data_IF_803548000598
#
_entry.id   IF_803548000598
#
_cell.length_a   1.000
_cell.length_b   1.000
_cell.length_c   1.000
_cell.angle_alpha   90.00
_cell.angle_beta   90.00
_cell.angle_gamma   90.00
#
_symmetry.space_group_name_H-M   'P 1'
#
loop_
_entity.id
_entity.type
_entity.pdbx_description
1 polymer ?
#
# COMPACT_ATOMS: atom_id res chain seq x y z
N UNK A 1 13.13 -28.52 16.05
CA UNK A 1 13.87 -28.23 16.36
C UNK A 1 13.84 -26.74 15.82
N UNK A 2 13.83 -25.41 16.70
CA UNK A 2 13.32 -24.50 16.01
C UNK A 2 14.24 -23.59 15.38
N UNK A 3 14.50 -23.23 14.16
CA UNK A 3 15.08 -22.47 13.26
C UNK A 3 15.28 -21.37 13.95
N UNK A 4 16.78 -20.73 13.82
CA UNK A 4 17.14 -19.37 14.14
C UNK A 4 17.68 -18.77 12.54
N UNK A 5 17.53 -17.12 12.49
CA UNK A 5 17.77 -16.70 11.33
C UNK A 5 18.32 -15.28 11.55
N UNK A 6 19.77 -14.85 11.08
CA UNK A 6 20.21 -13.61 11.18
C UNK A 6 19.26 -12.92 11.21
N UNK A 7 18.15 -12.49 9.52
CA UNK A 7 17.20 -11.45 9.32
C UNK A 7 16.05 -12.28 9.04
N UNK A 8 14.93 -11.85 9.00
CA UNK A 8 13.48 -12.12 9.18
C UNK A 8 13.00 -10.74 8.41
N UNK A 9 12.47 -11.03 7.38
CA UNK A 9 11.50 -10.07 6.49
C UNK A 9 9.90 -10.27 6.86
N UNK A 10 9.07 -9.75 7.33
CA UNK A 10 7.72 -10.03 7.11
C UNK A 10 6.79 -8.96 5.67
N UNK A 11 6.55 -9.45 4.72
CA UNK A 11 5.89 -8.70 3.47
C UNK A 11 7.22 -9.03 2.60
N UNK A 12 6.55 -9.25 1.43
CA UNK A 12 7.23 -9.41 -0.09
C UNK A 12 6.86 -8.45 -1.29
N UNK A 13 6.01 -7.02 -0.72
CA UNK A 13 6.60 -5.90 -2.04
C UNK A 13 7.65 -5.34 -1.54
N UNK A 14 7.86 -4.16 -2.69
CA UNK A 14 9.08 -3.77 -3.05
C UNK A 14 9.88 -3.07 -1.94
N UNK A 15 9.24 -2.95 -1.13
CA UNK A 15 10.11 -2.67 0.50
C UNK A 15 10.84 -3.99 0.80
N UNK A 16 9.65 -4.86 0.88
CA UNK A 16 10.52 -6.25 1.23
C UNK A 16 11.57 -6.93 0.25
N UNK A 17 11.21 -7.08 -0.83
CA UNK A 17 12.65 -7.70 -1.90
C UNK A 17 13.52 -6.27 -1.76
N UNK A 18 13.49 -5.11 -1.61
CA UNK A 18 14.78 -4.86 -1.82
C UNK A 18 15.15 -4.74 -0.70
N UNK A 19 14.81 -5.29 0.82
CA UNK A 19 15.29 -5.34 1.93
C UNK A 19 15.76 -6.62 1.73
N UNK A 20 15.40 -7.55 1.06
CA UNK A 20 15.91 -9.13 0.94
C UNK A 20 17.29 -9.08 -0.12
N UNK A 21 17.02 -8.40 -1.10
CA UNK A 21 18.21 -7.92 -1.85
C UNK A 21 19.32 -7.44 -0.99
N UNK A 22 19.16 -6.31 -0.02
CA UNK A 22 20.16 -6.15 0.36
C UNK A 22 20.89 -6.55 1.61
N UNK A 23 20.12 -7.28 1.94
CA UNK A 23 20.94 -8.42 3.20
C UNK A 23 21.32 -9.70 2.98
N UNK A 24 20.98 -9.74 1.90
CA UNK A 24 21.44 -11.63 1.40
C UNK A 24 22.47 -11.18 0.26
N UNK A 25 22.99 -9.86 -0.17
CA UNK A 25 24.46 -9.42 -0.70
C UNK A 25 25.19 -9.05 0.80
N UNK A 26 24.86 -8.63 2.09
CA UNK A 26 25.47 -8.43 2.81
C UNK A 26 26.10 -10.22 3.57
N UNK A 27 25.17 -10.94 2.63
CA UNK A 27 25.66 -12.41 2.96
C UNK A 27 24.54 -12.70 4.52
N UNK A 28 23.67 -12.21 4.82
CA UNK A 28 22.75 -12.28 5.93
C UNK A 28 21.93 -13.52 5.97
N UNK A 29 21.70 -13.69 4.38
CA UNK A 29 20.51 -15.38 3.87
C UNK A 29 19.11 -14.83 4.95
N UNK A 30 18.72 -13.31 4.46
CA UNK A 30 17.53 -13.19 4.77
C UNK A 30 16.40 -14.43 4.63
N UNK A 31 15.28 -14.67 5.72
CA UNK A 31 13.95 -15.21 5.31
C UNK A 31 12.76 -14.20 4.92
N UNK A 32 12.61 -14.20 4.03
CA UNK A 32 11.01 -13.53 3.23
C UNK A 32 9.75 -14.08 3.68
N UNK A 33 8.82 -13.41 4.93
CA UNK A 33 7.87 -14.27 4.95
C UNK A 33 6.64 -13.34 4.06
N UNK A 34 6.06 -14.02 2.88
CA UNK A 34 5.39 -13.15 2.16
C UNK A 34 3.70 -12.87 2.33
N UNK A 35 3.37 -13.89 3.67
CA UNK A 35 1.90 -13.46 3.47
C UNK A 35 0.65 -13.92 2.97
N UNK A 36 -0.47 -13.39 2.29
CA UNK A 36 -1.51 -13.96 2.28
C UNK A 36 -1.37 -13.35 0.60
N UNK A 37 -0.42 -12.56 0.37
CA UNK A 37 -0.85 -11.36 -0.91
C UNK A 37 0.68 -11.26 -1.26
N UNK A 38 1.27 -12.35 -2.01
CA UNK A 38 3.10 -12.41 -2.65
C UNK A 38 3.09 -10.79 -3.44
N UNK A 39 3.98 -10.35 -3.36
CA UNK A 39 4.81 -9.76 -4.40
C UNK A 39 3.02 -8.20 -3.81
N UNK A 40 2.60 -8.22 -2.75
CA UNK A 40 1.67 -6.75 -2.53
C UNK A 40 1.20 -6.34 -3.13
N UNK A 41 0.46 -4.69 -3.19
CA UNK A 41 0.07 -3.70 -3.66
C UNK A 41 0.42 -3.88 -5.23
N UNK A 42 1.65 -4.42 -6.08
CA UNK A 42 1.87 -3.87 -7.22
C UNK A 42 1.80 -5.31 -8.04
N UNK A 43 1.23 -6.58 -7.28
CA UNK A 43 1.07 -7.78 -7.66
C UNK A 43 -0.19 -7.79 -8.11
N UNK A 44 -1.27 -6.73 -7.76
CA UNK A 44 -2.62 -6.70 -8.17
C UNK A 44 -2.82 -5.10 -9.19
N UNK A 45 -1.78 -4.49 -9.68
CA UNK A 45 -1.72 -3.62 -10.55
C UNK A 45 -2.10 -4.37 -12.04
N UNK A 46 -2.08 -3.65 -12.88
CA UNK A 46 -1.80 -3.95 -14.46
C UNK A 46 -0.14 -2.79 -14.65
N UNK A 47 -0.11 -2.05 -16.12
CA UNK A 47 0.96 -1.43 -16.03
C UNK A 47 1.63 -0.11 -14.93
N UNK A 48 2.52 0.05 -14.59
CA UNK A 48 3.30 0.44 -13.81
C UNK A 48 4.41 1.56 -14.49
N UNK A 49 4.27 2.57 -14.72
CA UNK A 49 5.09 3.99 -15.63
C UNK A 49 6.22 4.28 -14.69
N UNK A 50 6.02 4.64 -13.45
CA UNK A 50 6.72 5.43 -12.41
C UNK A 50 7.56 4.85 -11.72
N UNK A 51 7.87 3.65 -12.11
CA UNK A 51 9.25 3.16 -11.31
C UNK A 51 10.21 2.76 -12.37
N UNK A 52 11.42 3.92 -11.93
CA UNK A 52 12.58 4.18 -12.93
C UNK A 52 13.15 3.06 -13.27
N UNK A 53 13.87 3.27 -14.44
CA UNK A 53 14.63 1.85 -15.12
C UNK A 53 13.40 1.24 -16.50
N UNK A 54 12.72 1.49 -16.25
CA UNK A 54 11.60 0.84 -17.30
C UNK A 54 10.77 1.84 -18.35
N UNK A 55 11.72 2.65 -19.38
CA UNK A 55 11.19 3.50 -20.04
C UNK A 55 9.73 3.41 -20.56
N UNK A 56 9.30 2.03 -20.82
CA UNK A 56 8.25 1.89 -21.58
C UNK A 56 7.09 1.30 -20.45
N UNK A 57 7.15 1.49 -19.12
CA UNK A 57 6.59 0.59 -18.14
C UNK A 57 6.36 -0.75 -17.62
N UNK A 58 6.35 -1.39 -16.95
CA UNK A 58 6.58 -3.04 -16.97
C UNK A 58 5.11 -3.10 -16.38
N UNK A 59 4.68 -4.54 -16.20
CA UNK A 59 3.90 -4.94 -15.43
C UNK A 59 3.98 -4.87 -14.28
N UNK A 60 2.78 -4.93 -13.12
CA UNK A 60 3.39 -5.28 -12.03
C UNK A 60 3.50 -5.96 -11.73
N UNK A 61 3.49 -7.66 -11.80
CA UNK A 61 3.56 -8.54 -11.13
C UNK A 61 4.53 -8.70 -11.76
N UNK A 62 4.69 -8.64 -13.16
CA UNK A 62 6.27 -8.54 -13.53
C UNK A 62 7.28 -7.74 -12.71
N UNK A 63 7.21 -6.69 -12.50
CA UNK A 63 8.08 -6.21 -11.73
C UNK A 63 8.63 -6.41 -10.22
N UNK A 64 8.01 -7.11 -9.64
CA UNK A 64 7.77 -7.64 -8.28
C UNK A 64 8.54 -9.32 -8.36
N UNK A 65 8.44 -9.77 -9.58
CA UNK A 65 9.06 -11.08 -9.75
C UNK A 65 10.25 -10.75 -9.81
N UNK A 66 10.72 -10.16 -10.86
CA UNK A 66 12.34 -9.44 -10.74
C UNK A 66 12.79 -8.96 -10.11
N UNK A 67 12.22 -8.44 -9.09
CA UNK A 67 12.80 -8.08 -7.47
C UNK A 67 13.01 -9.18 -6.90
N UNK A 68 11.88 -10.17 -6.99
CA UNK A 68 12.13 -11.45 -6.04
C UNK A 68 13.67 -12.47 -7.00
N UNK A 69 13.26 -12.71 -8.22
CA UNK A 69 14.76 -13.09 -8.67
C UNK A 69 15.81 -12.60 -8.08
N UNK A 70 15.92 -11.23 -8.50
CA UNK A 70 16.96 -11.03 -8.42
C UNK A 70 17.76 -10.92 -6.97
N UNK A 71 16.93 -10.65 -6.05
CA UNK A 71 16.93 -10.98 -4.19
C UNK A 71 17.66 -12.56 -3.93
N UNK A 72 16.80 -13.68 -4.87
CA UNK A 72 16.41 -15.33 -4.66
C UNK A 72 18.53 -15.11 -5.16
N UNK A 73 18.85 -14.75 -6.82
CA UNK A 73 20.39 -15.09 -6.93
C UNK A 73 21.64 -14.56 -6.04
N UNK A 74 20.85 -13.92 -5.29
CA UNK A 74 22.06 -13.66 -3.81
C UNK A 74 22.24 -14.39 -2.52
N UNK A 75 20.77 -15.52 -2.73
CA UNK A 75 20.54 -16.51 -1.12
C UNK A 75 19.27 -15.70 -0.53
N UNK A 76 18.53 -15.12 -0.72
CA UNK A 76 17.37 -14.78 -0.26
C UNK A 76 16.83 -15.82 -0.14
N UNK A 77 15.90 -16.32 0.70
CA UNK A 77 15.03 -17.62 1.50
C UNK A 77 13.45 -16.71 0.79
N UNK A 78 12.26 -17.18 0.48
CA UNK A 78 11.11 -17.04 0.08
C UNK A 78 9.86 -18.19 0.97
N UNK A 79 9.23 -17.92 1.54
CA UNK A 79 8.56 -18.33 2.29
C UNK A 79 6.57 -17.91 2.26
N UNK A 80 6.13 -18.86 1.81
CA UNK A 80 4.36 -18.64 1.67
C UNK A 80 4.47 -19.18 2.75
N UNK A 81 4.29 -18.35 4.07
CA UNK A 81 3.47 -18.40 5.48
C UNK A 81 3.24 -16.80 5.79
N UNK A 82 2.45 -17.38 6.73
CA UNK A 82 2.08 -16.10 7.73
C UNK A 82 2.10 -15.65 8.65
N UNK A 83 2.93 -14.79 9.38
CA UNK A 83 2.44 -14.10 10.74
C UNK A 83 1.55 -14.11 11.48
N UNK A 84 1.53 -15.14 12.48
CA UNK A 84 0.62 -15.25 13.06
C UNK A 84 0.16 -14.51 14.94
N UNK A 85 1.68 -14.52 15.26
CA UNK A 85 1.97 -13.62 16.42
C UNK A 85 3.36 -13.65 16.26
N UNK A 86 3.91 -12.73 17.35
CA UNK A 86 5.37 -11.78 17.45
C UNK A 86 5.61 -11.77 18.82
N UNK A 87 6.89 -12.08 19.34
CA UNK A 87 7.45 -11.66 20.82
C UNK A 87 8.92 -10.89 20.48
N UNK A 88 8.63 -10.00 20.74
CA UNK A 88 9.74 -8.40 20.68
C UNK A 88 10.85 -8.63 21.74
N UNK A 89 10.02 -9.02 22.97
CA UNK A 89 10.63 -8.89 24.55
C UNK A 89 12.09 -9.27 25.10
N UNK A 90 12.47 -10.13 23.92
CA UNK A 90 13.69 -10.56 23.99
C UNK A 90 14.17 -11.16 22.88
N UNK A 91 15.83 -10.68 22.58
CA UNK A 91 16.41 -11.59 20.87
C UNK A 91 16.74 -12.85 21.45
N UNK A 92 17.07 -13.80 20.95
CA UNK A 92 16.58 -13.48 19.86
C UNK A 92 15.06 -13.69 19.37
N UNK A 93 14.40 -13.07 18.47
CA UNK A 93 13.25 -12.76 18.42
C UNK A 93 12.17 -14.13 18.16
N UNK A 94 11.16 -13.85 18.54
CA UNK A 94 10.22 -15.20 18.55
C UNK A 94 9.17 -14.75 17.35
N UNK A 95 8.90 -15.37 16.45
CA UNK A 95 7.73 -15.48 15.12
C UNK A 95 7.10 -16.72 14.76
N UNK A 96 5.75 -16.99 14.92
CA UNK A 96 4.93 -17.64 14.89
C UNK A 96 4.47 -17.84 13.40
N UNK A 97 4.55 -18.20 12.72
CA UNK A 97 4.08 -18.55 11.01
C UNK A 97 3.23 -19.76 11.11
N UNK A 98 2.10 -19.90 11.47
CA UNK A 98 1.37 -20.73 11.80
C UNK A 98 1.15 -21.43 12.40
N UNK A 99 1.75 -22.95 12.38
CA UNK A 99 2.24 -23.79 12.97
C UNK A 99 3.55 -23.92 13.69
N UNK A 100 4.18 -22.86 12.50
CA UNK A 100 5.86 -22.94 12.64
C UNK A 100 6.61 -22.33 13.54
N UNK A 101 7.38 -22.15 14.41
CA UNK A 101 8.31 -21.26 15.10
C UNK A 101 9.74 -21.03 14.43
N UNK A 102 9.87 -19.40 14.22
CA UNK A 102 11.37 -19.17 13.75
C UNK A 102 11.60 -18.23 14.79
N UNK A 103 12.80 -17.82 15.10
CA UNK A 103 13.56 -17.07 15.97
C UNK A 103 14.59 -16.65 14.66
N UNK A 104 14.68 -15.00 15.26
CA UNK A 104 15.79 -14.06 14.35
C UNK A 104 16.58 -13.25 15.35
N UNK A 105 17.72 -12.48 14.85
CA UNK A 105 18.52 -11.86 15.73
C UNK A 105 17.59 -10.48 15.61
N UNK A 106 17.30 -10.06 14.04
CA UNK A 106 16.67 -9.17 13.56
C UNK A 106 15.46 -9.28 12.80
N UNK A 107 14.39 -8.17 12.56
CA UNK A 107 13.28 -8.34 12.34
C UNK A 107 13.25 -6.48 11.20
N UNK A 108 12.92 -7.19 9.79
CA UNK A 108 12.41 -5.79 9.11
C UNK A 108 11.01 -6.44 8.47
N UNK A 109 9.89 -5.08 9.36
CA UNK A 109 8.16 -5.28 9.09
C UNK A 109 8.55 -3.97 7.64
N UNK A 110 7.95 -5.09 6.64
CA UNK A 110 7.92 -4.86 5.14
C UNK A 110 6.42 -4.93 4.77
N UNK A 111 5.19 -5.03 5.62
CA UNK A 111 4.01 -5.53 5.59
C UNK A 111 2.89 -4.92 4.90
N UNK A 112 3.95 -3.70 4.49
CA UNK A 112 2.88 -2.79 3.86
C UNK A 112 1.22 -2.05 4.26
N UNK A 113 0.37 -1.40 3.17
CA UNK A 113 -0.67 -0.78 3.56
C UNK A 113 -1.75 -1.65 2.70
N UNK A 114 -3.12 -1.83 2.72
CA UNK A 114 -4.07 -2.10 2.50
C UNK A 114 -4.46 -0.74 2.09
N UNK A 115 -5.42 -1.04 0.92
CA UNK A 115 -6.51 0.23 0.48
C UNK A 115 -7.74 -0.36 1.10
N UNK A 116 -8.75 0.85 1.63
CA UNK A 116 -9.78 0.51 1.77
C UNK A 116 -10.78 0.82 0.79
N UNK A 117 -11.33 -0.47 0.62
CA UNK A 117 -12.60 -0.63 -0.85
C UNK A 117 -13.95 -0.31 0.00
N UNK A 118 -15.39 0.08 -0.73
CA UNK A 118 -16.27 0.60 -0.84
C UNK A 118 -17.26 -1.33 0.16
N UNK A 119 -16.18 -2.27 -0.35
CA UNK A 119 -16.80 -3.89 -0.25
C UNK A 119 -17.49 -4.28 -1.30
N UNK A 120 -18.03 -3.80 -3.04
CA UNK A 120 -18.99 -3.82 -3.37
C UNK A 120 -18.82 -4.99 -4.15
N UNK A 121 -18.77 -5.97 -4.90
CA UNK A 121 -19.01 -7.18 -5.36
C UNK A 121 -17.98 -7.04 -6.69
N UNK A 122 -18.18 -6.02 -7.51
CA UNK A 122 -17.97 -5.69 -8.64
C UNK A 122 -16.94 -4.73 -8.72
N UNK A 123 -16.44 -4.09 -7.58
CA UNK A 123 -15.87 -2.97 -7.53
C UNK A 123 -14.16 -4.25 -7.38
N UNK A 124 -14.54 -5.02 -6.70
CA UNK A 124 -13.64 -5.75 -6.50
C UNK A 124 -12.58 -6.77 -7.89
N UNK A 125 -13.86 -7.04 -9.32
CA UNK A 125 -13.77 -7.80 -10.00
C UNK A 125 -13.08 -6.33 -11.16
N UNK A 126 -12.95 -5.11 -10.21
CA UNK A 126 -12.55 -4.07 -11.58
C UNK A 126 -11.55 -2.97 -11.00
N UNK A 127 -10.56 -3.87 -9.84
CA UNK A 127 -9.30 -3.18 -9.24
C UNK A 127 -8.36 -3.03 -10.47
N UNK A 128 -7.63 -2.37 -11.30
CA UNK A 128 -6.68 -2.25 -12.22
C UNK A 128 -7.42 -1.68 -13.45
N UNK A 129 -8.70 -2.14 -13.53
CA UNK A 129 -9.95 -2.31 -14.51
C UNK A 129 -10.43 -1.05 -14.65
N UNK A 130 -10.19 0.15 -14.04
CA UNK A 130 -10.89 1.95 -13.90
C UNK A 130 -11.43 2.03 -12.49
N UNK A 131 -11.13 0.93 -11.49
CA UNK A 131 -11.46 0.92 -9.69
C UNK A 131 -9.77 1.38 -9.74
N UNK A 132 -9.45 2.10 -8.62
CA UNK A 132 -8.16 2.47 -8.12
C UNK A 132 -7.95 3.33 -6.67
N UNK A 133 -7.17 2.98 -5.97
CA UNK A 133 -6.79 3.69 -4.99
C UNK A 133 -6.04 4.29 -4.55
N UNK A 134 -5.07 4.60 -5.80
CA UNK A 134 -3.80 5.49 -6.28
C UNK A 134 -4.02 6.63 -7.30
N UNK A 135 -4.39 8.12 -7.31
CA UNK A 135 -4.43 8.75 -8.38
C UNK A 135 -2.80 9.27 -8.90
N UNK A 136 -1.81 8.80 -8.22
CA UNK A 136 -0.32 9.23 -8.91
C UNK A 136 0.14 7.84 -10.35
N UNK A 137 -0.95 6.97 -9.64
CA UNK A 137 -0.32 5.65 -10.15
C UNK A 137 -1.19 5.60 -11.73
N UNK A 138 -2.51 5.52 -11.55
CA UNK A 138 -3.25 5.73 -12.37
C UNK A 138 -4.28 7.10 -13.39
N UNK A 139 -4.04 7.82 -12.41
CA UNK A 139 -4.77 9.08 -13.26
C UNK A 139 -4.50 9.36 -14.85
N UNK A 140 -2.92 9.04 -15.17
CA UNK A 140 -3.03 9.42 -16.64
C UNK A 140 -3.27 8.74 -17.24
N UNK A 141 -4.09 7.27 -17.32
CA UNK A 141 -4.44 6.43 -18.07
C UNK A 141 -5.62 6.86 -18.47
N UNK A 142 -6.72 8.16 -17.50
CA UNK A 142 -8.29 8.45 -17.69
C UNK A 142 -7.58 9.97 -18.70
N UNK A 143 -7.18 10.45 -19.47
CA UNK A 143 -6.99 11.44 -19.68
C UNK A 143 -7.58 11.74 -20.67
N UNK A 144 -8.49 12.78 -20.54
CA UNK A 144 -9.80 13.17 -21.18
C UNK A 144 -11.38 12.43 -21.05
N UNK A 145 -11.00 11.82 -19.84
CA UNK A 145 -11.75 10.94 -19.44
C UNK A 145 -12.64 11.59 -18.14
N UNK A 146 -14.13 11.54 -17.89
CA UNK A 146 -14.88 11.91 -17.04
C UNK A 146 -14.68 11.09 -15.55
N UNK A 147 -14.11 11.49 -14.52
CA UNK A 147 -14.00 9.99 -13.38
C UNK A 147 -14.49 10.65 -12.54
N UNK A 148 -14.38 9.66 -11.47
CA UNK A 148 -15.26 9.67 -9.93
C UNK A 148 -14.28 9.12 -8.51
N UNK A 149 -13.76 10.54 -7.67
CA UNK A 149 -13.32 10.05 -6.98
C UNK A 149 -14.02 10.13 -5.66
N UNK A 150 -14.13 8.96 -4.71
CA UNK A 150 -14.82 8.99 -3.15
C UNK A 150 -13.72 9.44 -2.07
N UNK A 151 -14.63 10.39 -1.20
CA UNK A 151 -14.17 10.33 0.15
C UNK A 151 -14.34 11.90 0.39
N UNK A 152 -13.57 12.17 1.37
CA UNK A 152 -14.46 13.33 2.31
C UNK A 152 -13.31 13.72 2.96
N UNK A 153 -12.30 13.25 3.24
CA UNK A 153 -10.87 14.47 3.69
C UNK A 153 -9.74 14.79 3.00
N UNK A 154 -8.99 14.91 3.66
CA UNK A 154 -8.05 15.68 2.67
C UNK A 154 -7.44 14.75 1.26
N UNK A 155 -6.88 13.24 1.73
CA UNK A 155 -6.34 12.74 0.73
C UNK A 155 -7.59 12.63 -0.52
N UNK A 156 -9.06 12.48 -0.42
CA UNK A 156 -9.65 12.82 -1.58
C UNK A 156 -9.78 13.81 -1.97
N UNK A 157 -9.28 15.14 -1.36
CA UNK A 157 -9.05 16.55 -1.99
C UNK A 157 -8.06 16.35 -2.74
N UNK A 158 -6.98 16.04 -1.62
CA UNK A 158 -5.82 16.03 -3.01
C UNK A 158 -6.01 15.17 -4.29
N UNK A 159 -6.33 14.20 -4.50
CA UNK A 159 -6.24 13.22 -5.51
C UNK A 159 -7.48 13.72 -6.39
N UNK A 160 -8.69 14.08 -5.99
CA UNK A 160 -9.40 14.65 -6.90
C UNK A 160 -8.77 15.77 -7.36
N UNK A 161 -7.91 16.96 -6.99
CA UNK A 161 -7.10 18.25 -7.42
C UNK A 161 -5.99 17.46 -8.61
N UNK A 162 -5.54 16.32 -7.94
CA UNK A 162 -4.15 16.16 -8.69
C UNK A 162 -4.36 15.60 -10.45
N UNK A 163 -5.66 14.05 -9.93
CA UNK A 163 -6.63 14.29 -11.25
C UNK A 163 -7.41 15.14 -12.41
N UNK A 164 -7.22 16.33 -11.77
CA UNK A 164 -7.68 17.44 -12.71
C UNK A 164 -6.73 17.35 -13.67
N UNK A 165 -4.90 17.64 -13.73
CA UNK A 165 -4.50 17.62 -14.72
C UNK A 165 -5.04 16.75 -15.60
N UNK A 166 -5.13 15.62 -15.25
CA UNK A 166 -5.13 14.54 -16.78
C UNK A 166 -7.32 14.73 -17.15
N UNK A 167 -7.94 14.40 -16.19
CA UNK A 167 -9.05 14.33 -16.60
C UNK A 167 -9.88 15.02 -17.32
N UNK A 168 -11.24 15.31 -17.84
CA UNK A 168 -11.97 16.48 -18.39
C UNK A 168 -12.79 16.84 -17.21
N UNK A 169 -12.89 16.18 -16.48
CA UNK A 169 -13.94 16.20 -15.15
C UNK A 169 -13.80 15.24 -14.18
N UNK A 170 -14.01 15.61 -12.55
CA UNK A 170 -13.62 14.95 -11.70
C UNK A 170 -14.76 15.16 -10.75
N UNK A 171 -15.70 14.37 -10.84
CA UNK A 171 -16.71 14.11 -9.64
C UNK A 171 -16.23 13.81 -8.21
N UNK A 172 -16.42 14.74 -7.33
CA UNK A 172 -16.05 13.86 -5.56
C UNK A 172 -17.25 13.62 -5.20
N UNK A 173 -17.74 12.16 -5.06
CA UNK A 173 -18.43 11.99 -4.12
C UNK A 173 -18.41 11.64 -2.48
N UNK A 174 -19.25 12.27 -1.93
CA UNK A 174 -19.35 11.91 -0.41
C UNK A 174 -20.45 11.70 0.10
N UNK A 175 -20.64 10.76 1.19
CA UNK A 175 -22.06 10.41 1.42
C UNK A 175 -22.76 11.53 2.49
N UNK A 176 -21.78 12.05 2.99
CA UNK A 176 -22.25 13.22 4.18
C UNK A 176 -22.40 14.78 3.20
N UNK A 177 -23.51 15.53 3.81
CA UNK A 177 -23.61 16.85 3.38
C UNK A 177 -22.01 17.70 3.72
N UNK A 178 -21.46 17.26 4.31
CA UNK A 178 -20.24 17.93 5.19
C UNK A 178 -18.49 16.82 5.14
N UNK A 179 -17.73 18.02 4.78
CA UNK A 179 -16.21 17.33 4.32
C UNK A 179 -15.76 17.04 5.59
N UNK A 180 -14.49 16.42 5.76
CA UNK A 180 -13.76 16.39 6.90
C UNK A 180 -12.31 16.73 6.48
N UNK A 181 -12.72 17.11 5.48
CA UNK A 181 -10.94 17.58 5.35
C UNK A 181 -10.42 19.02 5.81
N UNK A 182 -9.30 19.30 5.45
CA UNK A 182 -8.98 20.76 5.97
C UNK A 182 -9.87 21.81 5.36
N UNK A 183 -9.79 23.32 6.06
CA UNK A 183 -10.63 24.18 5.24
C UNK A 183 -9.60 24.84 3.75
N UNK A 184 -7.98 24.89 4.22
CA UNK A 184 -6.91 24.77 3.17
C UNK A 184 -7.84 23.93 1.81
N UNK A 185 -7.57 22.69 2.02
CA UNK A 185 -7.98 21.34 0.95
C UNK A 185 -9.10 21.68 0.46
N UNK A 186 -10.12 22.00 0.92
CA UNK A 186 -11.73 21.93 0.55
C UNK A 186 -11.68 23.43 -0.04
N UNK A 187 -11.10 24.50 0.23
CA UNK A 187 -11.46 25.59 -0.86
C UNK A 187 -10.49 25.30 -1.66
N UNK A 188 -9.51 24.93 -2.21
CA UNK A 188 -8.54 24.64 -2.82
C UNK A 188 -9.04 23.59 -3.97
N UNK A 189 -10.34 22.68 -3.76
CA UNK A 189 -10.72 21.84 -4.56
C UNK A 189 -12.00 22.31 -5.17
N UNK A 190 -12.63 23.14 -4.50
CA UNK A 190 -13.95 23.97 -4.85
C UNK A 190 -13.65 25.30 -5.75
N UNK A 191 -12.29 26.07 -5.55
CA UNK A 191 -12.09 26.82 -6.65
C UNK A 191 -11.55 25.87 -7.42
N UNK A 192 -11.57 24.76 -7.93
CA UNK A 192 -10.94 24.25 -9.04
C UNK A 192 -11.97 23.97 -10.28
N UNK A 193 -12.17 24.24 -11.49
CA UNK A 193 -13.34 24.25 -12.28
C UNK A 193 -13.89 22.86 -12.80
N UNK A 194 -12.75 22.13 -12.83
CA UNK A 194 -13.55 20.55 -13.04
C UNK A 194 -13.50 19.58 -11.91
N UNK A 195 -13.48 20.17 -10.40
CA UNK A 195 -14.16 19.30 -9.73
C UNK A 195 -15.44 19.92 -9.42
N UNK A 196 -16.28 18.72 -9.53
CA UNK A 196 -17.96 18.72 -8.87
C UNK A 196 -18.33 18.13 -7.73
N UNK A 197 -18.61 18.41 -6.83
CA UNK A 197 -19.17 18.06 -5.68
C UNK A 197 -20.31 17.41 -5.34
N UNK A 198 -20.52 16.22 -5.67
CA UNK A 198 -21.89 15.70 -5.01
C UNK A 198 -21.98 14.87 -3.42
N UNK A 199 -22.76 15.42 -3.03
CA UNK A 199 -22.57 15.27 -1.40
C UNK A 199 -23.39 14.34 -1.07
N UNK A 200 -24.36 13.61 0.13
CA UNK A 200 -25.10 13.10 0.36
C UNK A 200 -25.51 11.67 -0.56
N UNK A 201 -24.50 11.44 -1.09
CA UNK A 201 -24.45 10.23 -1.94
C UNK A 201 -23.14 9.01 -2.13
N UNK A 202 -23.97 7.74 -2.16
CA UNK A 202 -23.25 6.71 -1.95
C UNK A 202 -23.10 6.18 -3.00
N UNK A 203 -21.95 4.91 -3.64
CA UNK A 203 -22.09 3.91 -4.54
C UNK A 203 -22.44 2.79 -4.11
N UNK A 204 -23.79 2.11 -5.03
CA UNK A 204 -24.02 1.00 -5.03
C UNK A 204 -23.60 -0.24 -5.10
N UNK A 205 -23.23 0.28 -6.64
CA UNK A 205 -22.50 -0.88 -7.66
C UNK A 205 -21.95 0.21 -8.45
N UNK A 206 -20.64 -0.94 -9.31
CA UNK A 206 -19.71 -0.48 -10.16
C UNK A 206 -19.83 -1.55 -11.63
N UNK A 207 -20.32 -0.80 -12.59
CA UNK A 207 -20.23 -0.96 -13.92
C UNK A 207 -18.77 -0.97 -14.92
N UNK A 208 -18.47 -1.70 -16.17
CA UNK A 208 -19.34 -2.94 -16.02
C UNK A 208 -18.34 -4.28 -15.79
N UNK A 209 -18.05 -4.89 -15.34
CA UNK A 209 -17.12 -5.90 -14.70
C UNK A 209 -17.00 -7.40 -15.78
N UNK A 210 -18.35 -7.39 -16.88
CA UNK A 210 -18.28 -7.83 -18.24
C UNK A 210 -17.48 -7.12 -18.78
N UNK A 211 -17.04 -6.44 -19.30
CA UNK A 211 -16.25 -5.64 -20.24
C UNK A 211 -14.25 -5.22 -19.50
N UNK A 212 -14.82 -5.88 -18.60
CA UNK A 212 -13.40 -5.22 -17.22
C UNK A 212 -13.03 -4.09 -17.73
N UNK A 213 -14.20 -3.32 -17.43
CA UNK A 213 -13.84 -1.32 -17.46
C UNK A 213 -14.58 -0.82 -16.86
N UNK A 214 -14.70 -0.04 -16.29
CA UNK A 214 -15.71 0.77 -15.41
C UNK A 214 -16.14 1.55 -16.67
N UNK A 215 -17.55 1.56 -16.74
CA UNK A 215 -18.36 2.49 -17.70
C UNK A 215 -19.14 3.69 -16.63
N UNK A 216 -19.84 3.08 -15.86
CA UNK A 216 -20.20 4.00 -14.79
C UNK A 216 -20.50 3.76 -13.08
N UNK A 217 -21.28 3.58 -12.58
CA UNK A 217 -21.86 3.63 -11.22
C UNK A 217 -23.42 3.42 -11.55
N UNK A 218 -24.07 2.93 -9.92
CA UNK A 218 -24.80 3.08 -9.66
C UNK A 218 -24.82 3.66 -8.05
N UNK A 219 -25.67 5.28 -8.03
CA UNK A 219 -25.15 5.58 -6.91
C UNK A 219 -26.76 6.01 -6.00
N UNK A 220 -26.72 6.36 -4.97
CA UNK A 220 -27.87 6.01 -4.21
C UNK A 220 -27.85 7.54 -3.43
N UNK A 221 -28.62 9.01 -3.57
CA UNK A 221 -28.88 10.04 -2.09
C UNK A 221 -29.34 9.20 -1.09
N UNK A 222 -28.65 9.34 0.13
CA UNK A 222 -28.97 9.11 1.06
C UNK A 222 -30.00 9.67 1.95
N UNK A 223 -30.21 10.89 1.04
CA UNK A 223 -31.25 11.53 1.89
C UNK A 223 -32.89 11.58 1.53
N UNK A 224 -32.64 11.31 0.25
CA UNK A 224 -33.72 11.37 -0.53
C UNK A 224 -34.30 9.57 -1.34
N UNK A 225 -33.14 9.03 -1.37
CA UNK A 225 -33.27 7.23 -1.69
C UNK A 225 -33.15 7.08 -2.83
N UNK A 226 -33.53 8.45 -3.66
CA UNK A 226 -33.34 8.05 -5.05
C UNK A 226 -31.73 7.24 -5.53
N UNK A 227 -32.53 6.39 -6.50
CA UNK A 227 -31.52 5.61 -7.07
C UNK A 227 -31.01 5.93 -8.63
N UNK A 228 -29.56 6.03 -9.27
CA UNK A 228 -29.87 6.64 -10.76
C UNK A 228 -28.17 6.16 -10.93
N UNK A 229 -28.19 5.76 -12.35
CA UNK A 229 -27.14 5.58 -13.02
C UNK A 229 -26.26 6.73 -13.03
N UNK A 230 -25.02 6.52 -12.84
CA UNK A 230 -24.01 8.05 -13.37
C UNK A 230 -22.89 7.46 -14.16
N UNK A 231 -22.79 7.65 -15.33
CA UNK A 231 -21.83 7.30 -16.35
C UNK A 231 -20.77 7.76 -15.82
N UNK A 232 -19.20 7.25 -16.31
CA UNK A 232 -18.18 7.28 -15.24
C UNK A 232 -17.01 6.46 -15.83
N UNK A 233 -15.57 6.58 -16.15
CA UNK A 233 -14.59 5.40 -16.82
C UNK A 233 -13.66 5.80 -15.85
N UNK A 234 -13.84 5.88 -14.55
CA UNK A 234 -12.94 5.27 -13.49
C UNK A 234 -14.07 5.72 -11.85
N UNK A 235 -13.31 5.14 -11.53
CA UNK A 235 -13.91 5.22 -9.43
C UNK A 235 -12.10 5.19 -8.86
N UNK A 236 -11.99 6.34 -8.57
CA UNK A 236 -11.09 6.27 -7.80
C UNK A 236 -11.12 6.29 -5.94
N UNK A 237 -10.50 5.73 -5.32
CA UNK A 237 -10.99 5.68 -3.90
C UNK A 237 -9.85 6.60 -2.78
N UNK A 238 -10.61 7.64 -2.55
CA UNK A 238 -10.05 8.87 -1.53
C UNK A 238 -10.40 8.37 0.21
N UNK A 239 -10.34 6.98 -0.03
CA UNK A 239 -11.00 6.75 1.28
C UNK A 239 -9.88 6.41 2.56
N UNK A 240 -8.75 6.34 2.50
CA UNK A 240 -7.54 5.98 3.39
C UNK A 240 -7.15 3.95 2.81
N UNK A 241 -6.09 3.96 3.55
CA UNK A 241 -5.59 3.40 3.43
C UNK A 241 -5.20 2.14 5.35
N UNK A 242 -5.12 1.16 5.53
CA UNK A 242 -4.61 0.64 6.97
C UNK A 242 -3.82 -0.28 6.90
N UNK A 243 -2.61 0.40 7.62
CA UNK A 243 -1.39 -0.43 7.91
C UNK A 243 -1.05 -1.37 8.26
N UNK A 244 -0.69 -2.58 7.72
CA UNK A 244 -0.74 -3.89 8.40
C UNK A 244 0.39 -3.87 9.51
N UNK A 245 -0.20 -3.41 10.51
CA UNK A 245 0.14 -3.28 11.73
C UNK A 245 0.15 -4.16 12.93
N UNK A 246 -1.51 -4.45 12.92
CA UNK A 246 -1.79 -4.63 13.97
C UNK A 246 -1.09 -5.96 14.79
N UNK A 247 -0.85 -6.93 14.22
CA UNK A 247 0.29 -7.57 14.37
C UNK A 247 1.07 -7.52 15.58
N UNK A 248 1.78 -6.12 16.14
CA UNK A 248 2.67 -5.61 16.91
C UNK A 248 2.45 -4.61 17.47
N UNK A 249 0.79 -4.30 17.37
CA UNK A 249 0.21 -3.92 18.63
C UNK A 249 0.18 -4.28 19.83
N UNK A 250 0.79 -3.01 20.64
CA UNK A 250 1.19 -3.05 22.02
C UNK A 250 2.96 -3.32 22.28
N UNK A 251 3.47 -3.55 21.19
CA UNK A 251 5.09 -4.40 21.39
C UNK A 251 5.65 -3.37 20.29
N UNK A 252 5.62 -2.33 19.54
CA UNK A 252 5.77 -0.89 18.98
C UNK A 252 5.27 0.06 19.03
N UNK A 253 5.56 1.34 18.74
CA UNK A 253 5.13 2.28 18.34
C UNK A 253 4.07 2.56 17.29
N UNK A 254 2.65 2.86 17.27
CA UNK A 254 1.92 3.51 16.51
C UNK A 254 1.60 5.07 16.47
N UNK A 255 1.17 5.54 15.67
CA UNK A 255 0.14 6.61 15.64
C UNK A 255 -1.41 6.17 15.13
N UNK A 256 -1.65 7.81 15.23
CA UNK A 256 -3.41 7.60 15.85
C UNK A 256 -3.92 6.64 14.22
N UNK A 257 -3.63 6.57 13.32
CA UNK A 257 -3.87 5.86 12.22
C UNK A 257 -3.58 4.49 12.23
N UNK A 258 -2.56 4.10 12.71
CA UNK A 258 -2.14 2.74 13.43
C UNK A 258 -0.96 2.36 12.76
N UNK A 259 -0.08 3.68 11.70
CA UNK A 259 1.07 2.66 11.54
C UNK A 259 2.27 3.01 12.17
N UNK A 260 3.29 2.22 12.31
CA UNK A 260 4.23 2.21 12.59
C UNK A 260 5.36 3.55 13.29
N UNK A 261 5.39 3.73 13.90
CA UNK A 261 6.23 4.84 14.39
C UNK A 261 7.72 4.24 13.93
N UNK A 262 8.49 5.27 13.10
CA UNK A 262 9.91 5.39 13.31
C UNK A 262 10.54 6.58 13.50
N UNK A 263 12.27 6.27 14.17
CA UNK A 263 13.03 7.36 14.22
C UNK A 263 14.44 7.33 13.22
N UNK A 264 14.84 8.09 13.17
CA UNK A 264 16.42 7.96 11.79
C UNK A 264 15.65 6.80 10.74
N UNK A 265 14.84 7.16 10.04
CA UNK A 265 13.96 7.09 8.94
C UNK A 265 13.36 5.67 9.17
N UNK A 266 14.11 4.29 10.16
CA UNK A 266 13.09 3.13 9.63
C UNK A 266 13.36 2.17 11.20
N UNK A 267 13.64 2.75 11.98
CA UNK A 267 14.73 2.44 13.26
C UNK A 267 12.53 2.84 14.17
N UNK A 268 12.62 1.29 15.10
CA UNK A 268 11.16 1.32 15.70
C UNK A 268 11.88 1.40 16.94
N UNK A 269 10.84 1.41 18.30
CA UNK A 269 11.32 1.70 19.48
C UNK A 269 12.68 0.31 20.34
N UNK A 270 11.80 -0.71 19.04
CA UNK A 270 12.75 -2.01 19.66
C UNK A 270 13.99 -2.30 18.94
N UNK A 271 15.02 -2.02 19.55
CA UNK A 271 16.78 -2.66 18.94
C UNK A 271 16.66 -3.83 18.64
N UNK A 272 16.86 -3.54 16.73
CA UNK A 272 17.28 -4.84 16.04
C UNK A 272 15.67 -4.79 15.18
N UNK A 273 14.69 -3.79 15.73
CA UNK A 273 13.28 -4.26 14.69
C UNK A 273 13.41 -2.55 14.19
N UNK A 274 12.79 -3.12 12.68
CA UNK A 274 12.84 -2.50 11.58
C UNK A 274 11.78 -2.19 11.06
N UNK A 275 11.03 -1.21 10.55
CA UNK A 275 10.07 -0.84 9.58
C UNK A 275 9.70 -0.28 8.86
N UNK A 276 9.72 0.00 7.26
CA UNK A 276 9.71 0.25 5.78
C UNK A 276 8.45 -0.13 4.92
N UNK A 277 8.82 0.62 4.01
CA UNK A 277 7.55 0.72 3.01
C UNK A 277 6.26 1.31 3.64
N UNK A 278 4.74 1.41 2.88
CA UNK A 278 3.58 1.66 3.69
C UNK A 278 2.90 1.06 4.93
N UNK A 279 3.93 0.23 5.28
CA UNK A 279 3.21 0.09 6.96
C UNK A 279 3.83 1.19 7.99
N UNK A 280 4.90 1.95 7.41
CA UNK A 280 5.37 3.23 8.67
C UNK A 280 4.78 4.45 7.09
N UNK A 281 5.16 4.78 5.88
CA UNK A 281 4.70 5.97 4.77
C UNK A 281 2.99 5.75 4.84
N UNK A 282 2.86 7.08 5.69
CA UNK A 282 1.31 7.38 5.55
C UNK A 282 1.22 8.49 4.20
N UNK A 283 2.72 8.89 3.56
CA UNK A 283 2.33 10.12 3.03
C UNK A 283 2.69 9.59 1.32
N UNK A 284 3.83 8.80 1.50
CA UNK A 284 4.17 9.13 -0.09
C UNK A 284 3.37 7.45 -0.58
N UNK A 285 3.53 6.20 0.14
CA UNK A 285 3.48 5.27 -0.62
C UNK A 285 3.29 5.14 -2.16
N UNK A 286 4.80 5.27 -2.11
CA UNK A 286 5.01 4.83 -3.66
C UNK A 286 6.42 3.92 -3.91
N UNK A 287 6.23 3.04 -4.72
CA UNK A 287 6.63 1.62 -5.07
C UNK A 287 8.13 2.22 -4.92
N UNK A 288 8.99 3.02 -5.59
CA UNK A 288 10.09 3.45 -5.09
C UNK A 288 10.71 4.07 -3.69
N UNK A 289 10.01 4.63 -2.85
CA UNK A 289 10.31 5.15 -1.68
C UNK A 289 10.01 4.14 -0.93
N UNK A 290 8.54 2.54 -1.00
CA UNK A 290 8.87 1.82 -0.53
C UNK A 290 9.83 1.14 -0.45
N UNK A 291 11.09 1.01 -1.80
CA UNK A 291 12.37 0.65 -2.09
C UNK A 291 13.40 0.80 -2.05
N UNK A 292 13.13 2.53 -1.43
CA UNK A 292 14.24 2.95 -1.47
C UNK A 292 14.37 3.09 0.53
N UNK A 293 12.70 2.71 1.08
CA UNK A 293 13.21 2.69 2.92
C UNK A 293 13.82 0.87 3.03
N UNK A 294 13.00 0.14 2.25
CA UNK A 294 13.87 -0.98 2.47
C UNK A 294 15.14 -1.21 2.38
N UNK A 295 16.05 -0.71 1.43
CA UNK A 295 17.67 -0.67 1.20
C UNK A 295 17.80 0.02 3.07
N UNK A 296 17.57 0.95 3.51
CA UNK A 296 17.48 1.56 4.33
C UNK A 296 17.64 0.70 5.79
N UNK A 297 16.38 -0.08 5.55
CA UNK A 297 16.45 -0.48 6.71
C UNK A 297 17.27 -2.22 6.89
N UNK A 298 17.60 -2.13 5.44
CA UNK A 298 18.96 -3.36 4.93
C UNK A 298 20.25 -3.23 5.47
N UNK A 299 20.65 -1.89 5.37
CA UNK A 299 22.06 -1.35 5.48
C UNK A 299 21.97 -1.13 7.21
N UNK A 300 20.95 -0.87 7.98
CA UNK A 300 20.89 -0.62 8.80
C UNK A 300 20.88 -2.10 10.23
N UNK A 301 20.23 -3.34 9.59
CA UNK A 301 20.44 -4.74 9.73
C UNK A 301 21.84 -5.26 9.77
N UNK A 302 22.71 -4.81 8.60
CA UNK A 302 24.01 -5.08 8.41
C UNK A 302 24.87 -4.86 9.79
N UNK A 303 24.86 -2.90 9.52
CA UNK A 303 25.42 -2.80 10.65
C UNK A 303 25.29 -3.03 12.35
N UNK A 304 23.70 -3.59 12.46
CA UNK A 304 24.08 -3.88 13.41
C UNK A 304 24.13 -5.37 13.66
N UNK A 305 24.20 -6.35 13.08
CA UNK A 305 24.86 -7.66 12.66
C UNK A 305 26.08 -7.54 13.29
N UNK A 306 26.99 -6.77 12.50
CA UNK A 306 28.48 -6.76 12.84
C UNK A 306 28.62 -5.78 14.17
N UNK A 307 27.91 -5.21 14.63
CA UNK A 307 27.90 -4.62 15.77
C UNK A 307 27.29 -5.97 17.32
N UNK A 308 26.94 -6.55 17.01
CA UNK A 308 26.10 -7.74 17.61
C UNK A 308 26.06 -8.85 17.18
N UNK A 309 26.38 -9.47 16.03
CA UNK A 309 26.29 -10.76 15.49
C UNK A 309 27.93 -11.74 15.57
N UNK A 310 27.76 -12.35 16.77
CA UNK A 310 28.64 -13.70 17.49
C UNK A 310 28.64 -14.35 16.23
#
# INVERSE_FOLDING_TARGET
MSETRNVVIIGSGCAGHTAALYTARANLKPLVVEGHEPGGQLSLTTLVENFPGFPEGIMGPQLVENMRKQAERFGAEYRMAHLTSVDLSKRPFLLHLGVHQVHTQTLIIASGASARWLGLPNEQKLIGHGVSSCATCDGFFFSGKEIVVIGGGDSAMEEATFLTRFASKVTLIHRRGSFRASKIMLERAQKNPKIHFLTDTVVEDVYDHTKQEVTGLKLRNVKTGEVYDFPTSALFLGIGHVPNAKIFAGQLDEDADGYLKTHNYVHTRVHGVYACGDVQDRRYRQAITAAGSGCMAAIEVEKFMEEHGS
#
